data_IF_953624141548
#
_entry.id   IF_953624141548
#
_cell.length_a   1.000
_cell.length_b   1.000
_cell.length_c   1.000
_cell.angle_alpha   90.00
_cell.angle_beta   90.00
_cell.angle_gamma   90.00
#
_symmetry.space_group_name_H-M   'P 1'
#
loop_
_entity.id
_entity.type
_entity.pdbx_description
1 polymer ?
#
# COMPACT_ATOMS: atom_id res chain seq x y z
N UNK A 1 -20.35 -25.30 7.89
CA UNK A 1 -20.34 -24.41 8.90
C UNK A 1 -19.15 -23.32 8.71
N UNK A 2 -19.16 -22.47 8.00
CA UNK A 2 -18.81 -20.82 7.75
C UNK A 2 -18.34 -20.73 9.30
N UNK A 3 -16.91 -20.46 9.88
CA UNK A 3 -16.62 -19.99 11.34
C UNK A 3 -16.92 -18.69 11.08
N UNK A 4 -17.94 -18.00 11.89
CA UNK A 4 -18.29 -16.61 11.74
C UNK A 4 -17.20 -16.11 12.22
N UNK A 5 -16.36 -14.96 11.19
CA UNK A 5 -14.77 -14.43 11.79
C UNK A 5 -15.67 -13.66 13.55
N UNK A 6 -14.54 -13.55 14.56
CA UNK A 6 -15.08 -12.49 15.11
C UNK A 6 -15.45 -11.24 14.44
N UNK A 7 -16.04 -10.61 15.14
CA UNK A 7 -16.09 -8.95 14.45
C UNK A 7 -15.10 -8.31 15.06
N UNK A 8 -14.14 -8.30 16.05
CA UNK A 8 -12.65 -7.85 16.72
C UNK A 8 -11.77 -8.34 15.26
N UNK A 9 -11.69 -9.16 15.16
CA UNK A 9 -10.74 -9.80 13.56
C UNK A 9 -11.16 -8.94 12.70
N UNK A 10 -12.41 -8.82 11.96
CA UNK A 10 -12.93 -8.14 10.81
C UNK A 10 -12.24 -6.71 11.16
N UNK A 11 -12.16 -6.31 12.36
CA UNK A 11 -11.85 -4.63 12.58
C UNK A 11 -10.42 -4.66 12.60
N UNK A 12 -9.78 -5.32 13.00
CA UNK A 12 -8.37 -5.51 12.95
C UNK A 12 -7.75 -5.19 11.22
N UNK A 13 -8.69 -6.54 10.78
CA UNK A 13 -8.21 -6.54 9.31
C UNK A 13 -8.11 -5.08 8.54
N UNK A 14 -9.31 -4.66 9.12
CA UNK A 14 -9.71 -3.62 7.79
C UNK A 14 -8.86 -2.73 8.43
N UNK A 15 -8.48 -2.31 9.38
CA UNK A 15 -7.71 -1.26 9.97
C UNK A 15 -5.93 -1.72 9.41
N UNK A 16 -5.73 -2.82 9.71
CA UNK A 16 -4.22 -3.29 8.90
C UNK A 16 -4.46 -2.69 7.62
N UNK A 17 -5.41 -3.06 6.84
CA UNK A 17 -5.65 -1.98 5.66
C UNK A 17 -5.23 -1.44 4.95
N UNK A 18 -5.79 -0.04 5.86
CA UNK A 18 -5.46 1.11 6.00
C UNK A 18 -4.08 1.72 6.30
N UNK A 19 -3.40 0.75 6.57
CA UNK A 19 -2.24 1.03 7.14
C UNK A 19 -1.29 0.81 5.47
N UNK A 20 -1.65 -0.13 4.94
CA UNK A 20 -1.19 -0.16 3.42
C UNK A 20 -1.78 0.98 2.57
N UNK A 21 -2.69 1.73 2.85
CA UNK A 21 -3.27 3.05 1.69
C UNK A 21 -2.13 4.11 2.42
N UNK A 22 -2.11 4.52 3.62
CA UNK A 22 -1.42 5.15 4.24
C UNK A 22 0.02 5.19 3.63
N UNK A 23 0.73 4.18 3.43
CA UNK A 23 1.84 3.72 3.26
C UNK A 23 1.88 3.89 1.46
N UNK A 24 0.99 3.78 0.74
CA UNK A 24 0.90 4.21 -0.49
C UNK A 24 0.84 5.84 -0.53
N UNK A 25 0.14 6.31 -0.03
CA UNK A 25 -0.23 7.94 0.21
C UNK A 25 1.17 8.01 0.47
N UNK A 26 2.60 7.50 0.85
CA UNK A 26 3.74 8.62 1.75
C UNK A 26 4.71 8.38 0.57
N UNK A 27 4.16 6.95 -0.05
CA UNK A 27 5.12 6.44 -1.36
C UNK A 27 5.12 7.44 -2.50
N UNK A 28 3.61 8.12 -3.04
CA UNK A 28 2.90 9.19 -3.60
C UNK A 28 3.61 10.65 -3.51
N UNK A 29 3.53 11.03 -2.04
CA UNK A 29 3.75 11.86 -1.71
C UNK A 29 5.18 12.50 -1.27
N UNK A 30 6.19 11.33 -1.07
CA UNK A 30 7.47 11.41 -1.17
C UNK A 30 8.17 11.17 -2.85
N UNK A 31 7.48 10.89 -3.45
CA UNK A 31 7.65 10.77 -4.81
C UNK A 31 7.49 12.34 -5.42
N UNK A 32 6.51 13.02 -5.03
CA UNK A 32 6.02 14.01 -5.44
C UNK A 32 7.56 15.12 -4.57
N UNK A 33 7.70 14.94 -3.67
CA UNK A 33 8.19 15.64 -3.37
C UNK A 33 9.55 15.66 -3.19
N UNK A 34 9.82 14.44 -4.45
CA UNK A 34 11.78 14.03 -4.86
C UNK A 34 12.05 13.96 -3.43
N UNK A 35 11.67 13.20 -2.39
CA UNK A 35 12.34 12.32 -0.96
C UNK A 35 11.86 11.04 -0.90
N UNK A 36 11.70 10.38 -2.19
CA UNK A 36 11.48 8.95 -2.55
C UNK A 36 12.83 8.32 -2.34
N UNK A 37 12.64 7.57 -0.86
CA UNK A 37 13.93 6.67 -0.38
C UNK A 37 14.27 5.72 -1.51
N UNK A 38 12.96 4.80 -1.98
CA UNK A 38 13.44 3.97 -3.02
C UNK A 38 14.01 4.55 -4.18
N UNK A 39 13.42 5.97 -5.05
CA UNK A 39 14.64 6.68 -5.48
C UNK A 39 16.06 6.75 -5.57
N UNK A 40 15.82 7.65 -4.69
CA UNK A 40 17.16 7.77 -3.89
C UNK A 40 17.30 7.72 -2.05
N UNK A 41 18.29 6.55 -2.48
CA UNK A 41 18.23 6.38 -0.70
C UNK A 41 19.59 6.79 -0.52
N UNK A 42 19.01 6.83 1.09
CA UNK A 42 20.20 7.57 1.27
C UNK A 42 20.96 6.58 2.05
N UNK A 43 22.44 7.35 1.91
CA UNK A 43 23.82 6.18 2.28
C UNK A 43 23.69 5.01 2.77
N UNK A 44 23.04 5.45 4.32
CA UNK A 44 23.46 4.29 5.06
C UNK A 44 22.65 3.06 4.59
N UNK A 45 21.44 3.30 3.64
CA UNK A 45 20.29 2.20 3.26
C UNK A 45 20.56 2.06 2.18
N UNK A 46 21.55 2.12 1.01
CA UNK A 46 21.65 1.73 -0.22
C UNK A 46 22.51 0.79 -0.16
N UNK A 47 22.79 -0.26 0.89
CA UNK A 47 23.69 -1.80 0.80
C UNK A 47 22.46 -2.79 0.74
N UNK A 48 21.15 -2.06 1.54
CA UNK A 48 20.15 -2.82 1.53
C UNK A 48 19.13 -3.00 0.67
N UNK A 49 19.26 -1.79 -0.04
CA UNK A 49 18.33 -1.22 -1.45
C UNK A 49 19.42 -1.36 -2.78
N UNK A 50 19.36 -3.01 -3.04
CA UNK A 50 19.75 -3.02 -4.35
C UNK A 50 18.40 -2.34 -5.69
N UNK A 51 18.94 -1.15 -6.52
CA UNK A 51 18.07 -0.86 -7.34
C UNK A 51 18.17 -2.23 -7.88
N UNK A 52 17.25 -2.76 -8.68
CA UNK A 52 16.61 -3.74 -9.51
C UNK A 52 17.29 -3.28 -10.91
N UNK A 53 17.78 -4.24 -11.52
CA UNK A 53 18.63 -4.20 -13.03
C UNK A 53 17.36 -3.81 -13.97
N UNK A 54 16.02 -3.57 -13.61
CA UNK A 54 14.59 -3.36 -14.43
C UNK A 54 14.74 -2.14 -14.37
N UNK A 55 14.45 -1.39 -12.26
CA UNK A 55 14.18 -0.12 -12.15
C UNK A 55 15.57 0.75 -12.72
N UNK A 56 16.75 0.44 -12.85
CA UNK A 56 17.75 1.37 -13.99
C UNK A 56 17.96 1.38 -15.00
N UNK A 57 17.32 0.40 -15.35
CA UNK A 57 17.15 0.72 -17.21
C UNK A 57 16.13 1.92 -17.53
N UNK A 58 15.39 1.94 -16.88
CA UNK A 58 14.19 2.86 -17.24
C UNK A 58 14.21 4.59 -16.84
N UNK A 59 15.49 4.44 -16.44
CA UNK A 59 15.86 5.88 -15.97
C UNK A 59 15.16 6.83 -15.45
N UNK A 60 15.27 8.20 -14.86
CA UNK A 60 14.55 8.63 -13.69
C UNK A 60 13.22 9.07 -13.41
N UNK A 61 12.77 9.29 -15.27
CA UNK A 61 11.25 9.40 -15.25
C UNK A 61 10.74 7.71 -15.41
N UNK A 62 10.98 7.02 -15.66
CA UNK A 62 10.33 5.77 -15.48
C UNK A 62 10.45 5.48 -14.48
N UNK A 63 11.11 5.44 -13.62
CA UNK A 63 11.74 4.71 -12.04
C UNK A 63 10.16 6.06 -11.20
N UNK A 64 10.56 7.07 -11.25
CA UNK A 64 9.38 7.95 -10.98
C UNK A 64 7.86 7.64 -11.13
N UNK A 65 7.11 6.91 -12.65
CA UNK A 65 6.31 6.50 -13.08
C UNK A 65 5.95 5.23 -12.42
N UNK A 66 7.05 4.55 -12.00
CA UNK A 66 6.86 2.89 -11.43
C UNK A 66 6.25 3.34 -10.06
N UNK A 67 6.81 4.56 -9.24
CA UNK A 67 6.73 4.64 -8.31
C UNK A 67 5.59 5.29 -7.67
N UNK A 68 4.76 6.38 -8.44
CA UNK A 68 3.26 7.01 -8.02
C UNK A 68 2.26 5.24 -9.09
N UNK A 69 2.86 4.45 -9.51
CA UNK A 69 2.17 3.45 -10.03
C UNK A 69 2.13 2.00 -8.70
N UNK A 70 3.14 1.92 -8.21
CA UNK A 70 3.30 1.37 -7.16
C UNK A 70 2.14 1.88 -5.70
N UNK A 71 2.63 3.06 -5.32
CA UNK A 71 1.82 3.65 -4.48
C UNK A 71 0.40 3.93 -4.94
N UNK A 72 -0.19 4.16 -6.45
CA UNK A 72 -1.84 3.86 -6.28
C UNK A 72 -2.21 2.85 -6.71
N UNK A 73 -1.55 1.64 -6.73
CA UNK A 73 -1.88 0.12 -6.85
C UNK A 73 -2.42 -0.18 -5.17
N UNK A 74 -1.15 0.46 -4.28
CA UNK A 74 -1.55 0.04 -2.72
C UNK A 74 -2.72 0.56 -2.45
N UNK A 75 -2.62 1.67 -2.90
CA UNK A 75 -4.17 2.74 -2.28
C UNK A 75 -5.62 1.77 -2.67
N UNK A 76 -5.32 1.63 -4.14
CA UNK A 76 -6.61 0.75 -4.69
C UNK A 76 -6.88 -0.65 -3.80
N UNK A 77 -5.75 -1.43 -4.31
CA UNK A 77 -5.91 -2.83 -3.90
C UNK A 77 -6.80 -2.25 -2.62
N UNK A 78 -5.94 -2.01 -1.27
CA UNK A 78 -5.85 -2.19 0.33
C UNK A 78 -7.85 -1.44 0.51
N UNK A 79 -7.95 -0.53 -0.27
CA UNK A 79 -9.30 0.03 -0.05
C UNK A 79 -10.30 -0.88 -0.44
N UNK A 80 -10.35 -1.44 -1.76
CA UNK A 80 -10.80 -2.47 -2.33
C UNK A 80 -11.45 -3.93 -0.99
N UNK A 81 -10.12 -3.99 -0.57
CA UNK A 81 -10.15 -5.31 0.36
C UNK A 81 -10.89 -4.53 1.36
N UNK A 82 -10.46 -3.33 2.45
CA UNK A 82 -10.97 -2.82 3.02
C UNK A 82 -12.65 -2.78 3.32
N UNK A 83 -13.13 -2.56 2.01
CA UNK A 83 -14.28 -2.34 1.90
C UNK A 83 -15.04 -3.61 1.54
N UNK A 84 -14.38 -4.55 1.16
CA UNK A 84 -14.90 -6.33 1.31
C UNK A 84 -15.27 -6.21 2.69
N UNK A 85 -13.85 -6.04 3.55
CA UNK A 85 -14.05 -6.31 4.86
C UNK A 85 -15.18 -5.69 5.61
N UNK A 86 -15.50 -4.57 5.47
CA UNK A 86 -16.57 -3.61 5.86
C UNK A 86 -18.01 -4.09 5.38
N UNK A 87 -18.45 -4.39 4.76
CA UNK A 87 -19.25 -5.11 3.99
C UNK A 87 -19.76 -6.26 4.28
N UNK A 88 -18.91 -7.19 4.98
CA UNK A 88 -19.17 -8.48 5.73
C UNK A 88 -19.22 -7.94 6.98
N UNK A 89 -18.87 -7.01 7.64
CA UNK A 89 -18.86 -6.48 8.89
C UNK A 89 -20.71 -5.47 8.98
N UNK A 90 -20.80 -5.53 8.28
CA UNK A 90 -22.12 -4.13 8.07
C UNK A 90 -23.39 -5.70 7.70
N UNK A 91 -23.11 -6.83 6.88
CA UNK A 91 -24.24 -8.18 6.99
C UNK A 91 -24.11 -8.82 8.77
N UNK A 92 -22.62 -8.89 9.03
CA UNK A 92 -22.33 -9.05 10.62
C UNK A 92 -23.48 -8.88 11.65
N UNK A 93 -23.38 -7.25 11.49
CA UNK A 93 -24.26 -6.44 12.34
C UNK A 93 -25.94 -6.44 11.78
N UNK A 94 -26.05 -6.50 10.75
CA UNK A 94 -27.60 -6.75 10.52
C UNK A 94 -28.08 -4.79 9.41
N UNK A 95 -26.97 -4.70 9.28
CA UNK A 95 -27.38 -2.91 8.50
C UNK A 95 -27.78 -3.56 7.01
N UNK A 96 -27.52 -4.77 6.40
CA UNK A 96 -27.71 -5.08 5.06
C UNK A 96 -27.75 -6.69 4.67
#
# INVERSE_FOLDING_TARGET
MEKETPLFQLLSEVMWLQVFVILGIMIIRSTKNGTNIFLDPPPWLRPWITKSTLWSLLGRQGEIFLSYLIGSLFVAIASILAIQRLLVLARQLGYL
#
